data_IF_993530093262
#
_entry.id   IF_993530093262
#
_cell.length_a   1.000
_cell.length_b   1.000
_cell.length_c   1.000
_cell.angle_alpha   90.00
_cell.angle_beta   90.00
_cell.angle_gamma   90.00
#
_symmetry.space_group_name_H-M   'P 1'
#
loop_
_entity.id
_entity.type
_entity.pdbx_description
1 polymer ?
#
# COMPACT_ATOMS: atom_id res chain seq x y z
N UNK A 1 -17.61 -18.06 25.55
CA UNK A 1 -18.55 -16.37 25.49
C UNK A 1 -19.14 -15.93 24.45
N UNK A 2 -18.55 -16.22 23.30
CA UNK A 2 -19.79 -16.21 22.67
C UNK A 2 -19.90 -17.52 21.44
N UNK A 3 -20.97 -17.74 21.37
CA UNK A 3 -22.28 -18.97 20.55
C UNK A 3 -22.27 -18.66 19.38
N UNK A 4 -22.09 -18.03 18.52
CA UNK A 4 -22.53 -17.14 17.11
C UNK A 4 -21.80 -16.72 16.46
N UNK A 5 -20.41 -17.39 16.04
CA UNK A 5 -19.04 -16.70 14.94
C UNK A 5 -20.03 -15.49 13.91
N UNK A 6 -21.30 -15.59 13.75
CA UNK A 6 -21.88 -14.65 12.96
C UNK A 6 -21.82 -13.32 13.51
N UNK A 7 -21.55 -12.54 14.79
CA UNK A 7 -21.66 -11.79 15.59
C UNK A 7 -20.28 -11.20 15.50
N UNK A 8 -19.78 -10.93 14.64
CA UNK A 8 -18.70 -10.35 14.27
C UNK A 8 -18.11 -9.15 14.57
N UNK A 9 -19.18 -7.88 15.03
CA UNK A 9 -18.56 -6.80 15.51
C UNK A 9 -18.64 -7.17 16.80
N UNK A 10 -19.44 -7.65 17.51
CA UNK A 10 -19.64 -8.21 19.02
C UNK A 10 -18.30 -8.89 19.65
N UNK A 11 -17.86 -9.82 18.36
CA UNK A 11 -16.41 -10.25 18.83
C UNK A 11 -15.38 -9.40 18.46
N UNK A 12 -15.32 -8.70 17.28
CA UNK A 12 -14.20 -7.77 17.63
C UNK A 12 -14.36 -6.64 18.61
N UNK A 13 -15.12 -5.86 18.87
CA UNK A 13 -15.42 -5.13 20.01
C UNK A 13 -14.28 -5.92 21.45
N UNK A 14 -14.71 -7.07 21.33
CA UNK A 14 -14.61 -7.70 22.31
C UNK A 14 -12.78 -7.93 22.40
N UNK A 15 -12.21 -7.87 21.20
CA UNK A 15 -11.09 -8.58 20.53
C UNK A 15 -10.26 -7.16 21.18
N UNK A 16 -10.70 -5.73 20.42
CA UNK A 16 -10.25 -4.46 20.86
C UNK A 16 -10.14 -4.18 22.14
N UNK A 17 -11.13 -4.39 22.57
CA UNK A 17 -10.94 -4.20 24.28
C UNK A 17 -9.92 -5.23 24.98
N UNK A 18 -9.55 -6.09 24.65
CA UNK A 18 -9.02 -7.00 25.60
C UNK A 18 -6.87 -6.27 25.50
N UNK A 19 -6.48 -5.74 24.56
CA UNK A 19 -5.35 -5.11 24.34
C UNK A 19 -5.19 -3.92 23.34
N UNK A 20 -4.93 -2.76 23.87
CA UNK A 20 -4.22 -1.64 22.84
C UNK A 20 -3.49 -1.97 21.70
N UNK A 21 -3.25 -1.54 20.43
CA UNK A 21 -2.50 -2.03 19.43
C UNK A 21 -2.82 -3.35 18.90
N UNK A 22 -1.91 -4.10 18.67
CA UNK A 22 -1.51 -5.08 18.02
C UNK A 22 -2.60 -6.07 16.68
N UNK A 23 -2.54 -4.74 16.16
CA UNK A 23 -3.72 -4.74 15.21
C UNK A 23 -3.54 -5.57 14.05
N UNK A 24 -1.86 -6.52 13.45
CA UNK A 24 -2.06 -7.57 13.02
C UNK A 24 -2.65 -9.06 13.53
N UNK A 25 -2.38 -8.84 14.76
CA UNK A 25 -3.30 -10.29 15.39
C UNK A 25 -5.01 -9.68 15.36
N UNK A 26 -5.34 -8.69 15.46
CA UNK A 26 -6.79 -8.33 15.57
C UNK A 26 -7.54 -8.34 14.24
N UNK A 27 -6.86 -8.04 12.98
CA UNK A 27 -6.96 -8.46 11.65
C UNK A 27 -6.63 -9.96 11.25
N UNK A 28 -6.15 -10.91 11.90
CA UNK A 28 -5.84 -11.83 11.84
C UNK A 28 -7.19 -12.25 12.39
N UNK A 29 -7.95 -12.34 13.37
CA UNK A 29 -8.99 -12.77 13.84
C UNK A 29 -10.22 -12.68 13.17
N UNK A 30 -10.29 -10.74 12.73
CA UNK A 30 -11.16 -10.39 11.80
C UNK A 30 -11.58 -11.15 10.43
N UNK A 31 -10.72 -11.20 9.89
CA UNK A 31 -10.11 -12.11 8.73
C UNK A 31 -10.60 -13.66 8.82
N UNK A 32 -10.17 -14.22 10.09
CA UNK A 32 -10.65 -15.48 9.85
C UNK A 32 -12.49 -15.84 10.01
N UNK A 33 -13.22 -14.77 10.88
CA UNK A 33 -14.25 -14.70 10.89
C UNK A 33 -15.24 -14.41 9.79
N UNK A 34 -14.45 -14.02 9.08
CA UNK A 34 -15.22 -12.72 7.83
C UNK A 34 -15.07 -14.58 7.09
N UNK A 35 -14.25 -14.95 6.67
CA UNK A 35 -13.85 -16.35 5.52
C UNK A 35 -15.15 -17.52 6.51
N UNK A 36 -14.78 -17.27 7.79
CA UNK A 36 -15.98 -18.66 7.98
C UNK A 36 -17.57 -18.11 8.06
N UNK A 37 -17.83 -17.15 8.09
CA UNK A 37 -19.36 -16.51 7.50
C UNK A 37 -19.48 -16.78 6.06
N UNK A 38 -18.09 -16.67 5.19
CA UNK A 38 -18.83 -16.34 3.98
C UNK A 38 -18.81 -18.07 3.62
N UNK A 39 -17.81 -19.03 4.29
CA UNK A 39 -17.96 -20.85 4.18
C UNK A 39 -19.91 -20.60 4.62
N UNK A 40 -20.01 -20.58 5.70
CA UNK A 40 -21.62 -20.98 6.46
C UNK A 40 -22.43 -20.05 5.92
N UNK A 41 -22.27 -19.48 5.21
CA UNK A 41 -23.72 -18.51 4.10
C UNK A 41 -23.39 -19.16 3.02
N UNK A 42 -22.07 -19.60 2.39
CA UNK A 42 -22.01 -20.07 1.13
C UNK A 42 -21.86 -19.18 0.09
N UNK A 43 -21.28 -17.70 0.45
CA UNK A 43 -21.58 -16.54 -0.41
C UNK A 43 -20.14 -15.94 -0.32
N UNK A 44 -19.29 -15.41 -1.45
CA UNK A 44 -18.21 -14.52 -0.89
C UNK A 44 -18.48 -13.43 -0.95
N UNK A 45 -17.57 -12.48 -0.07
CA UNK A 45 -18.02 -11.54 0.64
C UNK A 45 -18.34 -10.48 -0.59
N UNK A 46 -17.68 -10.83 -1.65
CA UNK A 46 -17.95 -9.09 -2.47
C UNK A 46 -19.35 -9.23 -3.28
N UNK A 47 -20.16 -10.52 -3.00
CA UNK A 47 -20.94 -10.81 -3.41
C UNK A 47 -22.62 -10.43 -2.56
N UNK A 48 -22.20 -10.84 -0.91
CA UNK A 48 -22.81 -9.90 0.05
C UNK A 48 -22.73 -8.50 0.11
N UNK A 49 -21.68 -7.56 0.05
CA UNK A 49 -21.43 -6.23 -0.34
C UNK A 49 -22.01 -5.65 -1.63
N UNK A 50 -22.12 -6.45 -2.55
CA UNK A 50 -22.64 -6.05 -4.13
C UNK A 50 -21.90 -5.59 -4.68
N UNK A 51 -20.85 -6.02 -4.80
CA UNK A 51 -19.41 -5.68 -5.41
C UNK A 51 -19.16 -6.69 -6.84
N UNK A 52 -19.06 -6.10 -7.84
CA UNK A 52 -18.67 -6.05 -9.10
C UNK A 52 -16.99 -7.02 -9.37
N UNK A 53 -16.71 -7.86 -9.44
CA UNK A 53 -15.32 -8.72 -9.42
C UNK A 53 -14.43 -8.57 -10.88
N UNK A 54 -15.43 -7.69 -11.85
CA UNK A 54 -15.31 -7.07 -13.11
C UNK A 54 -14.31 -5.72 -12.83
N UNK A 55 -14.32 -4.75 -11.90
CA UNK A 55 -14.65 -3.36 -11.54
C UNK A 55 -13.19 -3.70 -10.27
N UNK A 56 -12.67 -5.06 -10.30
CA UNK A 56 -11.23 -4.87 -9.57
C UNK A 56 -10.11 -4.78 -10.14
N UNK A 57 -9.56 -3.63 -9.27
CA UNK A 57 -8.11 -3.21 -10.29
C UNK A 57 -6.93 -4.24 -9.92
N UNK A 58 -6.28 -4.27 -11.19
CA UNK A 58 -5.17 -4.93 -11.02
C UNK A 58 -4.09 -5.00 -9.75
N UNK A 59 -3.95 -6.27 -9.90
CA UNK A 59 -3.21 -6.44 -8.83
C UNK A 59 -1.71 -6.14 -9.13
N UNK A 60 -0.81 -5.35 -7.89
CA UNK A 60 0.37 -4.75 -7.95
C UNK A 60 1.53 -5.83 -7.62
N UNK A 61 2.73 -6.85 -8.47
CA UNK A 61 3.66 -7.46 -7.65
C UNK A 61 5.03 -6.24 -7.19
N UNK A 62 5.43 -7.32 -6.12
CA UNK A 62 6.39 -6.11 -5.65
C UNK A 62 7.75 -6.26 -6.12
N UNK A 63 8.40 -5.72 -6.71
CA UNK A 63 9.99 -6.13 -7.28
C UNK A 63 10.85 -5.00 -5.94
N UNK A 64 11.55 -6.47 -5.21
CA UNK A 64 12.40 -5.63 -3.91
C UNK A 64 13.64 -5.31 -4.19
N UNK A 65 14.36 -4.39 -3.41
CA UNK A 65 15.42 -3.62 -3.63
C UNK A 65 16.76 -4.96 -3.73
N UNK A 66 17.53 -4.94 -5.22
CA UNK A 66 18.28 -5.75 -5.15
C UNK A 66 19.42 -5.72 -5.89
N UNK A 67 20.93 -6.47 -6.44
CA UNK A 67 21.28 -6.17 -7.30
C UNK A 67 20.44 -6.20 -9.18
N UNK A 68 20.62 -5.13 -9.87
CA UNK A 68 20.28 -4.71 -11.11
C UNK A 68 20.00 -6.27 -11.92
N UNK A 69 20.73 -7.29 -12.13
CA UNK A 69 20.69 -8.72 -12.25
C UNK A 69 19.23 -9.61 -11.74
N UNK A 70 19.17 -9.31 -10.64
CA UNK A 70 18.31 -10.06 -10.03
C UNK A 70 17.05 -9.19 -9.99
N UNK A 71 17.12 -8.18 -10.20
CA UNK A 71 15.76 -7.08 -9.96
C UNK A 71 15.72 -7.34 -11.93
N UNK A 72 16.21 -7.23 -12.76
CA UNK A 72 16.29 -7.93 -14.20
C UNK A 72 15.37 -9.08 -14.37
N UNK A 73 16.20 -10.11 -13.49
CA UNK A 73 15.34 -11.47 -13.19
C UNK A 73 13.68 -11.53 -12.53
N UNK A 74 13.71 -10.71 -11.35
CA UNK A 74 12.51 -10.61 -11.10
C UNK A 74 11.31 -10.08 -12.04
N UNK A 75 12.11 -9.12 -12.64
CA UNK A 75 10.80 -8.53 -13.37
C UNK A 75 10.34 -9.25 -14.41
N UNK A 76 11.29 -9.79 -15.02
CA UNK A 76 11.03 -10.58 -16.20
C UNK A 76 10.00 -11.99 -15.67
N UNK A 77 10.39 -12.64 -14.64
CA UNK A 77 9.30 -13.84 -13.53
C UNK A 77 7.70 -13.22 -13.61
N UNK A 78 7.57 -11.28 -13.29
CA UNK A 78 6.47 -10.99 -13.13
C UNK A 78 6.01 -10.61 -14.33
N UNK A 79 5.89 -10.77 -15.58
CA UNK A 79 5.45 -10.49 -17.35
C UNK A 79 4.11 -10.53 -16.97
N UNK A 80 3.60 -11.64 -15.84
CA UNK A 80 2.07 -11.76 -16.24
C UNK A 80 1.40 -10.79 -15.08
N UNK A 81 2.01 -9.70 -14.47
CA UNK A 81 1.30 -8.34 -13.77
C UNK A 81 1.07 -7.15 -14.87
N UNK A 82 0.18 -7.01 -14.61
CA UNK A 82 -0.19 -5.55 -15.65
C UNK A 82 0.25 -4.28 -14.62
N UNK A 83 0.82 -4.06 -13.43
CA UNK A 83 1.66 -3.13 -12.90
C UNK A 83 2.38 -3.75 -11.56
N UNK A 84 3.63 -2.77 -11.97
CA UNK A 84 4.47 -3.42 -10.57
C UNK A 84 4.67 -2.29 -9.40
N UNK A 85 5.30 -2.95 -8.00
CA UNK A 85 5.81 -1.78 -7.30
C UNK A 85 7.07 -2.19 -6.91
N UNK A 86 7.53 -1.07 -6.93
CA UNK A 86 8.79 -1.05 -6.99
C UNK A 86 9.52 -0.52 -5.47
N UNK A 87 10.36 -1.22 -4.84
CA UNK A 87 10.74 -0.66 -3.35
C UNK A 87 12.39 0.06 -3.99
N UNK A 88 11.83 1.35 -3.35
CA UNK A 88 13.26 2.47 -3.85
C UNK A 88 13.58 3.09 -2.16
N UNK A 89 14.01 3.96 -1.93
CA UNK A 89 14.74 4.81 -1.29
C UNK A 89 16.15 4.38 0.09
N UNK A 90 16.32 3.17 -0.36
CA UNK A 90 17.49 2.54 0.15
C UNK A 90 18.89 2.66 -0.89
N UNK A 91 19.29 3.33 -2.11
CA UNK A 91 20.17 2.93 -2.78
C UNK A 91 19.82 3.67 -3.81
N UNK A 92 20.80 2.89 -5.01
CA UNK A 92 20.55 4.38 -6.28
C UNK A 92 18.93 4.02 -6.98
N UNK A 93 18.08 4.77 -6.83
CA UNK A 93 16.56 4.58 -6.93
C UNK A 93 16.83 4.40 -8.62
N UNK A 94 17.28 5.35 -8.87
CA UNK A 94 17.38 5.16 -10.54
C UNK A 94 18.30 4.06 -11.48
N UNK A 95 18.83 3.39 -10.96
CA UNK A 95 19.50 2.16 -11.62
C UNK A 95 18.59 1.32 -11.12
N UNK A 96 17.64 1.10 -9.74
CA UNK A 96 16.72 0.08 -9.52
C UNK A 96 15.43 0.48 -10.98
N UNK A 97 14.98 1.61 -10.74
CA UNK A 97 13.96 1.95 -11.75
C UNK A 97 13.98 1.71 -13.57
N UNK A 98 15.80 2.04 -14.02
CA UNK A 98 16.36 1.53 -15.06
C UNK A 98 16.67 -0.06 -14.76
N UNK A 99 16.76 -0.46 -14.04
CA UNK A 99 17.01 -2.23 -14.42
C UNK A 99 15.12 -2.84 -14.77
N UNK A 100 14.08 -2.49 -13.95
CA UNK A 100 13.21 -2.85 -14.48
C UNK A 100 12.83 -2.64 -16.09
N UNK A 101 13.03 -1.17 -16.20
CA UNK A 101 12.46 -0.71 -17.64
C UNK A 101 13.72 -1.62 -19.10
N UNK A 102 14.55 -1.50 -18.59
CA UNK A 102 15.13 -2.72 -19.35
C UNK A 102 14.71 -4.03 -19.96
N UNK A 103 13.72 -4.19 -18.89
CA UNK A 103 12.99 -5.70 -19.60
C UNK A 103 11.40 -5.98 -19.16
N UNK A 104 10.63 -4.67 -18.76
CA UNK A 104 8.74 -4.55 -18.42
C UNK A 104 8.86 -3.01 -18.73
N UNK A 105 7.85 -2.63 -19.75
CA UNK A 105 6.94 -1.40 -19.95
C UNK A 105 6.00 -1.20 -19.02
N UNK A 106 5.57 -2.01 -18.51
CA UNK A 106 3.69 -1.63 -17.61
C UNK A 106 4.17 -1.05 -16.29
N UNK A 107 3.05 -0.07 -16.08
CA UNK A 107 3.03 0.87 -15.31
C UNK A 107 3.85 0.32 -14.06
N UNK A 108 4.18 1.52 -13.38
CA UNK A 108 5.29 1.12 -11.92
C UNK A 108 4.27 1.94 -10.88
N UNK A 109 4.50 1.76 -9.84
CA UNK A 109 4.22 2.22 -8.70
C UNK A 109 5.77 2.01 -7.90
N UNK A 110 5.37 3.24 -7.11
CA UNK A 110 7.43 3.40 -6.40
C UNK A 110 6.70 2.83 -4.85
N UNK A 111 7.03 2.47 -4.03
CA UNK A 111 7.39 2.44 -2.39
C UNK A 111 8.57 3.17 -1.87
N UNK A 112 8.82 4.12 -1.21
CA UNK A 112 9.99 4.43 -0.92
C UNK A 112 10.42 4.28 0.25
N UNK A 113 9.23 3.29 1.63
CA UNK A 113 9.44 2.85 2.71
C UNK A 113 9.75 4.59 3.47
N UNK A 114 9.41 5.67 3.73
CA UNK A 114 10.19 7.22 4.44
C UNK A 114 11.57 6.87 4.13
N UNK A 115 11.95 6.47 2.85
CA UNK A 115 13.97 6.66 2.19
C UNK A 115 14.00 8.29 1.94
N UNK A 116 13.39 8.50 1.72
CA UNK A 116 13.80 10.36 1.09
C UNK A 116 14.00 10.92 2.12
N UNK A 117 14.96 12.18 2.09
CA UNK A 117 15.12 12.57 3.85
C UNK A 117 15.59 14.43 2.96
N UNK A 118 15.60 14.71 1.42
CA UNK A 118 15.30 15.96 1.18
C UNK A 118 13.96 16.42 -0.07
N UNK A 119 12.96 16.94 0.59
CA UNK A 119 11.88 17.55 -0.60
C UNK A 119 12.17 17.89 -2.04
N UNK A 120 13.03 18.60 -2.20
CA UNK A 120 13.66 19.34 -3.44
C UNK A 120 14.09 18.24 -4.33
N UNK A 121 14.88 17.15 -3.35
CA UNK A 121 15.72 16.06 -4.35
C UNK A 121 14.42 14.81 -4.71
N UNK A 122 13.76 14.96 -3.34
CA UNK A 122 12.43 14.10 -3.92
C UNK A 122 11.78 14.37 -4.49
N UNK A 123 11.24 15.81 -5.05
CA UNK A 123 10.43 16.35 -6.26
C UNK A 123 11.27 15.84 -7.42
N UNK A 124 12.60 16.01 -7.65
CA UNK A 124 13.59 16.09 -8.94
C UNK A 124 13.19 14.64 -9.15
N UNK A 125 13.20 13.73 -8.40
CA UNK A 125 12.85 11.70 -8.67
C UNK A 125 11.32 11.78 -9.14
N UNK A 126 10.18 12.44 -8.54
CA UNK A 126 8.92 12.54 -8.56
C UNK A 126 8.58 13.24 -10.58
N UNK A 127 9.44 14.01 -11.15
CA UNK A 127 9.78 14.62 -12.05
C UNK A 127 10.18 13.52 -12.95
N UNK A 128 11.52 12.89 -12.35
CA UNK A 128 11.86 11.87 -13.20
C UNK A 128 11.04 10.50 -13.27
N UNK A 129 10.57 10.37 -12.67
CA UNK A 129 9.83 8.88 -12.58
C UNK A 129 8.43 9.13 -13.09
N UNK A 130 7.96 9.95 -13.54
CA UNK A 130 6.45 10.24 -14.24
C UNK A 130 7.22 9.98 -15.57
N UNK A 131 8.13 10.50 -15.64
CA UNK A 131 8.78 10.13 -17.33
C UNK A 131 9.04 8.55 -17.87
N UNK A 132 9.34 8.04 -16.40
CA UNK A 132 9.49 6.17 -16.30
C UNK A 132 8.19 5.38 -16.13
N UNK A 133 7.48 6.59 -16.57
CA UNK A 133 6.04 5.55 -16.29
C UNK A 133 5.62 5.05 -14.79
N UNK A 134 5.99 6.09 -13.80
CA UNK A 134 5.09 5.91 -12.34
C UNK A 134 4.45 6.45 -12.06
N UNK A 135 3.16 5.59 -11.83
CA UNK A 135 1.67 6.47 -11.45
C UNK A 135 1.72 6.83 -10.26
N UNK A 136 2.50 6.68 -9.28
CA UNK A 136 2.42 7.56 -7.93
C UNK A 136 3.48 7.10 -6.91
N UNK A 137 4.20 7.56 -6.04
CA UNK A 137 4.79 7.47 -4.98
C UNK A 137 4.09 6.93 -3.79
N UNK A 138 4.48 6.07 -2.98
CA UNK A 138 4.23 5.77 -1.74
C UNK A 138 5.23 6.14 -1.05
N UNK A 139 5.06 6.74 0.05
CA UNK A 139 5.82 6.95 1.38
C UNK A 139 7.01 7.65 1.36
N UNK A 140 7.24 8.55 0.36
CA UNK A 140 8.37 9.26 0.02
C UNK A 140 9.58 9.31 1.18
N UNK A 141 8.87 10.12 2.39
CA UNK A 141 9.66 10.55 3.34
C UNK A 141 9.01 10.11 4.89
N UNK A 142 9.64 10.63 5.93
CA UNK A 142 9.71 10.13 7.39
C UNK A 142 7.99 10.74 7.66
N UNK A 143 7.16 10.13 7.99
CA UNK A 143 5.50 10.81 7.99
C UNK A 143 5.51 11.40 9.12
N UNK A 144 6.44 11.81 10.35
CA UNK A 144 6.45 13.36 10.94
C UNK A 144 6.65 14.59 10.11
N UNK A 145 7.68 14.06 8.77
CA UNK A 145 7.85 15.14 8.18
C UNK A 145 6.53 16.33 7.30
N UNK A 146 5.30 16.03 8.20
CA UNK A 146 4.21 16.58 7.39
C UNK A 146 4.30 17.81 6.74
N UNK A 147 4.89 18.76 6.76
CA UNK A 147 5.22 19.98 6.23
C UNK A 147 5.53 19.97 4.75
N UNK A 148 6.98 19.03 4.43
CA UNK A 148 7.60 18.73 3.67
C UNK A 148 7.03 17.84 2.59
N UNK A 149 5.95 16.95 3.33
CA UNK A 149 5.24 16.15 2.40
C UNK A 149 4.28 17.02 1.83
N UNK A 150 3.43 18.04 2.29
CA UNK A 150 2.35 18.46 1.82
C UNK A 150 3.00 19.37 0.92
N UNK A 151 4.07 19.89 1.22
CA UNK A 151 4.95 20.73 -0.11
C UNK A 151 5.43 19.74 -1.24
N UNK A 152 5.65 18.24 -0.85
CA UNK A 152 6.11 17.71 -2.05
C UNK A 152 4.77 17.92 -2.53
N UNK A 153 3.72 16.82 -2.33
CA UNK A 153 2.21 16.55 -2.77
C UNK A 153 2.35 17.92 -3.87
N UNK A 154 1.56 19.48 -3.20
CA UNK A 154 1.55 20.08 -3.94
C UNK A 154 2.02 20.55 -5.06
N UNK A 155 3.03 19.83 -4.97
CA UNK A 155 4.05 20.26 -6.40
C UNK A 155 4.43 18.97 -6.92
N UNK A 156 4.58 18.22 -6.84
CA UNK A 156 4.49 16.24 -7.55
C UNK A 156 3.92 16.26 -8.67
N UNK A 157 4.32 16.25 -10.20
CA UNK A 157 3.28 15.54 -11.10
C UNK A 157 3.08 13.95 -10.78
N UNK A 158 3.51 13.45 -9.50
CA UNK A 158 2.90 12.19 -9.33
C UNK A 158 1.62 12.19 -8.39
N UNK A 159 1.03 11.87 -8.00
CA UNK A 159 0.20 11.25 -6.51
C UNK A 159 0.84 10.53 -5.64
N UNK A 160 1.20 11.21 -4.36
CA UNK A 160 1.88 10.96 -2.98
C UNK A 160 0.69 10.22 -2.09
N UNK A 161 0.85 8.82 -1.65
CA UNK A 161 0.00 8.06 -1.11
C UNK A 161 0.98 7.60 0.65
N UNK A 162 -0.01 7.94 1.07
CA UNK A 162 0.35 7.59 2.55
C UNK A 162 0.31 6.04 2.83
N UNK A 163 1.30 5.66 3.87
CA UNK A 163 1.10 4.34 4.07
C UNK A 163 1.42 4.65 5.74
N UNK A 164 2.20 4.43 6.09
CA UNK A 164 3.00 4.50 7.20
C UNK A 164 2.54 5.37 8.09
N UNK A 165 2.08 6.58 7.54
CA UNK A 165 1.35 7.90 8.14
C UNK A 165 0.07 7.67 8.63
N UNK A 166 -0.75 6.63 7.79
CA UNK A 166 -2.59 5.58 8.06
C UNK A 166 -2.02 4.35 9.14
N UNK A 167 -2.94 4.70 10.19
CA UNK A 167 -2.58 3.27 10.58
C UNK A 167 -3.71 2.58 10.72
N UNK A 168 -4.82 3.71 11.36
CA UNK A 168 -5.76 3.80 11.80
C UNK A 168 -7.00 4.70 11.03
N UNK A 169 -8.23 4.64 11.62
CA UNK A 169 -9.03 5.17 10.75
C UNK A 169 -9.14 6.62 11.11
N UNK A 170 -8.29 7.08 12.48
CA UNK A 170 -8.55 8.53 12.84
C UNK A 170 -7.43 9.13 12.31
N UNK A 171 -6.15 8.59 11.82
CA UNK A 171 -5.30 8.89 11.19
C UNK A 171 -5.92 9.58 9.65
N UNK A 172 -6.72 9.40 9.15
CA UNK A 172 -7.17 9.67 7.71
C UNK A 172 -7.25 11.01 7.17
N UNK A 173 -7.91 11.47 8.45
CA UNK A 173 -8.64 13.30 8.01
C UNK A 173 -6.93 14.27 8.05
N UNK A 174 -6.29 13.66 9.34
CA UNK A 174 -5.10 14.85 9.18
C UNK A 174 -3.87 14.42 7.75
N UNK A 175 -4.42 13.45 7.21
CA UNK A 175 -4.11 13.20 6.25
C UNK A 175 -4.16 13.77 4.55
N UNK A 176 -5.36 14.50 5.09
CA UNK A 176 -6.16 14.95 3.74
C UNK A 176 -5.32 15.99 3.25
N UNK A 177 -4.86 17.00 4.00
CA UNK A 177 -3.95 17.90 3.35
C UNK A 177 -3.11 17.81 2.80
N UNK A 178 -2.16 16.54 3.15
CA UNK A 178 -0.35 16.43 3.38
C UNK A 178 -0.10 15.04 2.10
N UNK A 179 -1.07 14.51 1.67
CA UNK A 179 -1.23 13.37 0.69
C UNK A 179 -2.05 13.66 -0.24
N UNK A 180 -2.13 12.79 -1.43
CA UNK A 180 -2.90 12.77 -2.52
C UNK A 180 -4.08 11.46 -2.15
N UNK A 181 -3.71 10.44 -1.65
CA UNK A 181 -4.52 9.60 -1.23
C UNK A 181 -3.98 8.58 -0.14
N UNK A 182 -4.22 7.49 0.45
CA UNK A 182 -4.30 6.44 1.71
C UNK A 182 -3.97 5.00 0.74
N UNK A 183 -3.09 4.10 1.77
CA UNK A 183 -2.70 2.90 1.26
C UNK A 183 -3.14 1.65 2.44
N UNK A 184 -4.93 2.01 2.65
CA UNK A 184 -5.12 0.45 3.32
C UNK A 184 -4.55 -0.63 3.33
N UNK A 185 -4.38 -1.51 5.19
CA UNK A 185 -3.76 -2.31 4.97
C UNK A 185 -4.54 -3.03 6.24
N UNK A 186 -5.10 -4.32 6.27
CA UNK A 186 -5.75 -4.58 7.35
C UNK A 186 -5.33 -5.21 8.67
N UNK A 187 -3.59 -5.38 8.72
CA UNK A 187 -2.45 -5.59 9.55
C UNK A 187 -2.49 -4.43 9.93
N UNK A 188 -2.75 -3.36 9.54
CA UNK A 188 -2.60 -1.52 10.26
C UNK A 188 -3.59 -1.10 10.97
N UNK A 189 -4.89 -1.39 10.80
CA UNK A 189 -5.81 -1.11 11.44
C UNK A 189 -6.92 -1.84 12.03
N UNK A 190 -6.53 -3.10 12.32
CA UNK A 190 -6.76 -4.25 13.07
C UNK A 190 -8.57 -5.12 12.30
N UNK A 191 -8.61 -4.71 11.04
CA UNK A 191 -9.20 -5.77 10.32
C UNK A 191 -10.12 -4.46 9.18
#
# INVERSE_FOLDING_TARGET
>A
RFHNPLHIENIMDYVDAAAGGNYAAKASVDIALHDLAGKVLGQPWYRMWGLNPADTPSTSFTIGIDTPEVVREKTAEAAAYHILKVKLGRGDDRAMIGAVRAVSSVPLCVDVNQGWTSREEALELCHWLSEQGVVFVEQPMEKSRRDDLAWLTARSPLPIIADEAVQTFDDVLPCHSVYSGINIKLMKCGG
#
